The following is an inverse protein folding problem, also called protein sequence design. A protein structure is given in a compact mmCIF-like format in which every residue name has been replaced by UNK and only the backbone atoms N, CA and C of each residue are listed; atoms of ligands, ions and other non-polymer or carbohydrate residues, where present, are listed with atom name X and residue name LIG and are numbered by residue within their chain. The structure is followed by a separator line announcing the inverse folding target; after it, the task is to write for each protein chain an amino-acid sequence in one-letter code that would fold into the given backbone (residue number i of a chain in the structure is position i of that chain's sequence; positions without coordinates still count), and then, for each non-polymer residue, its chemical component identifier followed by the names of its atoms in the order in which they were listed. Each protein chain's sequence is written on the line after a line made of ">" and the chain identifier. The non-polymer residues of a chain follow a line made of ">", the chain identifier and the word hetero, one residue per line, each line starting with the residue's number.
data_IF_033191075431
#
_entry.id   IF_033191075431
#
_cell.length_a   1.000
_cell.length_b   1.000
_cell.length_c   1.000
_cell.angle_alpha   90.00
_cell.angle_beta   90.00
_cell.angle_gamma   90.00
#
_symmetry.space_group_name_H-M   'P 1'
#
loop_
_entity.id
_entity.type
_entity.pdbx_description
1 polymer ?
#
# COMPACT_ATOMS: atom_id res chain seq x y z
N UNK A 1 -16.03 -11.41 -17.45
CA UNK A 1 -16.46 -10.40 -16.28
C UNK A 1 -17.96 -11.44 -16.49
N UNK A 2 -19.13 -11.49 -15.45
CA UNK A 2 -20.37 -11.59 -15.68
C UNK A 2 -21.21 -10.17 -16.18
N UNK A 3 -21.91 -10.38 -17.01
CA UNK A 3 -22.73 -8.92 -17.80
C UNK A 3 -23.45 -8.43 -16.51
N UNK A 4 -23.74 -9.07 -15.72
CA UNK A 4 -24.57 -7.99 -14.21
C UNK A 4 -23.16 -7.44 -13.45
N UNK A 5 -22.41 -7.64 -13.22
CA UNK A 5 -21.13 -6.98 -12.75
C UNK A 5 -20.76 -5.48 -13.57
N UNK A 6 -21.11 -5.36 -15.13
CA UNK A 6 -20.46 -4.39 -15.61
C UNK A 6 -21.09 -2.64 -15.34
N UNK A 7 -22.41 -2.81 -14.52
CA UNK A 7 -23.65 -1.65 -14.29
C UNK A 7 -22.76 -1.49 -12.57
N UNK A 8 -22.25 -2.13 -11.82
CA UNK A 8 -21.63 -2.01 -10.92
C UNK A 8 -19.95 -1.12 -10.93
N UNK A 9 -19.39 -1.84 -11.35
CA UNK A 9 -18.11 -1.48 -12.00
C UNK A 9 -18.00 0.18 -12.87
N UNK A 10 -19.03 0.54 -13.74
CA UNK A 10 -19.24 1.16 -14.36
C UNK A 10 -19.51 2.31 -13.35
N UNK A 11 -20.33 2.48 -11.77
CA UNK A 11 -20.48 3.14 -11.06
C UNK A 11 -19.58 3.61 -10.31
N UNK A 12 -18.70 2.66 -9.82
CA UNK A 12 -17.50 3.06 -8.95
C UNK A 12 -16.91 3.63 -9.81
N UNK A 13 -16.12 3.15 -10.87
CA UNK A 13 -15.52 4.02 -12.14
C UNK A 13 -15.81 5.43 -12.15
N UNK A 14 -17.14 6.03 -12.52
CA UNK A 14 -17.59 7.37 -12.26
C UNK A 14 -16.91 8.02 -10.79
N UNK A 15 -17.81 7.52 -9.46
CA UNK A 15 -17.70 7.69 -8.53
C UNK A 15 -16.13 8.20 -8.09
N UNK A 16 -15.29 7.48 -8.49
CA UNK A 16 -14.06 7.89 -8.19
C UNK A 16 -13.49 8.35 -9.22
N UNK A 17 -13.69 8.82 -10.60
CA UNK A 17 -13.49 9.43 -11.10
C UNK A 17 -13.39 10.81 -10.79
N UNK A 18 -14.69 11.12 -10.64
CA UNK A 18 -15.23 12.25 -10.54
C UNK A 18 -14.84 12.82 -9.08
N UNK A 19 -14.87 12.02 -8.05
CA UNK A 19 -14.31 12.43 -6.89
C UNK A 19 -12.54 13.14 -6.25
N UNK A 20 -12.04 12.26 -7.75
CA UNK A 20 -10.78 12.14 -7.95
C UNK A 20 -10.76 13.82 -8.61
N UNK A 21 -11.16 14.26 -9.63
CA UNK A 21 -11.53 15.58 -10.61
C UNK A 21 -11.93 16.18 -9.82
N UNK A 22 -12.70 16.58 -8.82
CA UNK A 22 -12.75 17.54 -7.76
C UNK A 22 -11.84 17.73 -6.86
N UNK A 23 -11.47 16.86 -6.33
CA UNK A 23 -10.24 16.77 -5.28
C UNK A 23 -9.07 17.76 -6.38
N UNK A 24 -8.52 17.26 -7.11
CA UNK A 24 -7.55 17.59 -7.87
C UNK A 24 -7.60 19.06 -8.53
N UNK A 25 -9.02 19.34 -8.70
CA UNK A 25 -9.03 21.29 -8.90
C UNK A 25 -9.21 22.20 -7.79
N UNK A 26 -9.41 21.48 -7.13
CA UNK A 26 -8.78 22.25 -5.25
C UNK A 26 -7.62 22.49 -4.84
N UNK A 27 -6.74 21.68 -5.62
CA UNK A 27 -5.25 21.60 -4.55
C UNK A 27 -4.58 22.73 -5.55
N UNK A 28 -4.32 23.38 -3.94
CA UNK A 28 -3.49 24.49 -4.14
C UNK A 28 -1.85 23.88 -4.59
N UNK A 29 -1.06 25.05 -5.61
CA UNK A 29 0.70 24.52 -5.73
C UNK A 29 1.46 24.01 -4.29
N UNK A 30 1.23 24.84 -3.21
CA UNK A 30 1.82 24.67 -2.26
C UNK A 30 1.08 23.14 -1.18
N UNK A 31 0.43 22.52 -1.76
CA UNK A 31 -0.44 21.51 -1.30
C UNK A 31 -0.08 20.45 -2.37
N UNK A 32 0.75 20.37 -3.65
CA UNK A 32 0.79 19.05 -4.17
C UNK A 32 1.77 17.62 -3.82
N UNK A 33 2.61 18.38 -3.09
CA UNK A 33 3.27 17.27 -2.60
C UNK A 33 2.49 15.98 -1.47
N UNK A 34 2.00 16.65 -0.58
CA UNK A 34 0.93 16.09 0.13
C UNK A 34 -0.34 15.35 -0.50
N UNK A 35 -0.63 15.95 -1.29
CA UNK A 35 -1.72 15.55 -2.31
C UNK A 35 -1.52 14.14 -2.92
N UNK A 36 -0.28 14.57 -3.63
CA UNK A 36 0.23 13.40 -4.33
C UNK A 36 0.56 11.91 -3.65
N UNK A 37 1.06 12.40 -2.08
CA UNK A 37 1.27 11.37 -1.29
C UNK A 37 0.04 10.54 -1.21
N UNK A 38 -1.30 11.60 -0.62
CA UNK A 38 -2.56 10.83 -0.64
C UNK A 38 -2.94 9.90 -1.29
N UNK A 39 -2.74 10.46 -2.51
CA UNK A 39 -3.12 9.47 -3.78
C UNK A 39 -2.86 8.39 -4.20
N UNK A 40 -1.40 8.28 -3.80
CA UNK A 40 -0.50 7.03 -3.68
C UNK A 40 -0.71 5.88 -2.78
N UNK A 41 -1.31 6.41 -1.61
CA UNK A 41 -2.07 5.64 -1.04
C UNK A 41 -3.14 4.93 -1.33
N UNK A 42 -4.17 5.55 -2.64
CA UNK A 42 -5.23 4.68 -2.75
C UNK A 42 -4.48 3.74 -3.66
N UNK A 43 -3.15 3.85 -4.62
CA UNK A 43 -3.01 3.26 -5.41
C UNK A 43 -2.33 1.91 -4.85
N UNK A 44 -1.93 2.22 -3.82
CA UNK A 44 -1.04 1.18 -2.86
C UNK A 44 -2.14 0.35 -2.52
N UNK A 45 -3.55 0.30 -1.93
CA UNK A 45 -4.35 -0.13 -1.41
C UNK A 45 -5.76 -0.69 -2.29
N UNK A 46 -5.74 0.12 -3.50
CA UNK A 46 -5.76 -0.74 -5.24
C UNK A 46 -5.06 -2.41 -5.36
N UNK A 47 -3.55 -1.83 -5.12
CA UNK A 47 -3.03 -3.08 -5.69
C UNK A 47 -3.23 -4.14 -4.35
N UNK A 48 -2.78 -3.45 -3.04
CA UNK A 48 -3.51 -4.66 -2.51
C UNK A 48 -4.66 -5.65 -2.40
N UNK A 49 -5.77 -4.88 -2.30
CA UNK A 49 -7.12 -5.42 -2.66
C UNK A 49 -7.34 -6.63 -4.06
N UNK A 50 -6.45 -6.01 -4.69
CA UNK A 50 -6.59 -6.99 -6.23
C UNK A 50 -6.02 -8.06 -6.11
N UNK A 51 -4.95 -7.85 -5.46
CA UNK A 51 -4.30 -8.94 -4.95
C UNK A 51 -4.94 -10.13 -4.32
N UNK A 52 -5.34 -10.03 -3.07
CA UNK A 52 -6.20 -10.31 -2.32
C UNK A 52 -7.48 -11.07 -2.91
N UNK A 53 -8.36 -10.54 -3.92
CA UNK A 53 -9.45 -10.58 -4.78
C UNK A 53 -9.00 -11.52 -6.10
N UNK A 54 -7.33 -11.87 -6.90
CA UNK A 54 -7.18 -12.13 -7.23
C UNK A 54 -6.88 -13.76 -7.22
N UNK A 55 -6.54 -13.65 -6.07
CA UNK A 55 -6.12 -14.78 -4.78
C UNK A 55 -7.38 -15.68 -4.87
N UNK A 56 -8.55 -15.26 -3.81
CA UNK A 56 -9.34 -15.67 -3.94
C UNK A 56 -10.65 -16.29 -4.95
N UNK A 57 -10.23 -15.57 -6.17
CA UNK A 57 -11.16 -15.76 -7.27
C UNK A 57 -10.23 -17.18 -8.37
N UNK A 58 -8.74 -17.14 -8.03
CA UNK A 58 -7.92 -18.48 -8.53
C UNK A 58 -7.10 -18.99 -7.35
N UNK A 59 -7.85 -19.37 -6.63
CA UNK A 59 -6.93 -20.28 -5.31
C UNK A 59 -6.43 -21.24 -5.86
N UNK A 60 -6.29 -22.07 -6.63
CA UNK A 60 -5.45 -23.28 -7.88
C UNK A 60 -4.45 -22.82 -9.16
N UNK A 61 -4.09 -20.96 -8.83
CA UNK A 61 -3.54 -20.94 -10.09
C UNK A 61 -2.07 -21.14 -9.74
N UNK A 62 -1.41 -20.65 -11.09
CA UNK A 62 0.37 -21.21 -11.36
C UNK A 62 0.99 -20.39 -10.27
N UNK A 63 2.20 -21.22 -10.58
CA UNK A 63 3.69 -20.16 -9.49
C UNK A 63 3.95 -18.37 -9.33
N UNK A 64 3.42 -18.39 -10.97
CA UNK A 64 3.17 -16.47 -11.31
C UNK A 64 2.23 -16.04 -11.03
N UNK A 65 1.03 -16.77 -11.23
CA UNK A 65 0.10 -15.60 -10.60
C UNK A 65 0.22 -15.83 -8.42
N UNK A 66 0.40 -16.68 -8.13
CA UNK A 66 0.68 -16.55 -6.89
C UNK A 66 2.44 -15.43 -6.49
N UNK A 67 2.89 -15.37 -6.90
CA UNK A 67 4.08 -15.09 -7.47
C UNK A 67 3.84 -12.89 -7.05
N UNK A 68 2.65 -12.72 -8.31
CA UNK A 68 2.32 -11.82 -8.58
C UNK A 68 1.41 -11.20 -7.28
N UNK A 69 0.31 -12.18 -6.89
CA UNK A 69 -0.54 -11.93 -5.92
C UNK A 69 0.57 -11.38 -4.73
N UNK A 70 1.34 -11.88 -4.17
CA UNK A 70 1.67 -11.62 -3.24
C UNK A 70 2.63 -11.38 -3.59
N UNK A 71 3.82 -10.71 -4.58
CA UNK A 71 4.21 -9.20 -4.29
C UNK A 71 3.52 -7.77 -4.48
N UNK A 72 2.14 -7.93 -4.92
CA UNK A 72 1.15 -7.22 -5.60
C UNK A 72 0.51 -6.64 -3.91
N UNK A 73 0.29 -7.69 -3.05
CA UNK A 73 -0.13 -7.43 -1.22
C UNK A 73 1.11 -6.65 -0.81
N UNK A 74 2.51 -7.53 -1.01
CA UNK A 74 3.33 -6.76 -0.19
C UNK A 74 3.58 -5.27 -0.71
N UNK A 75 3.71 -4.74 -1.82
CA UNK A 75 4.10 -3.30 -2.37
C UNK A 75 2.80 -2.34 -2.02
N UNK A 76 1.53 -3.14 -2.44
CA UNK A 76 0.38 -2.24 -2.20
C UNK A 76 0.52 -1.72 -0.35
N UNK A 77 0.60 -2.64 0.18
CA UNK A 77 0.70 -2.23 1.84
C UNK A 77 1.86 -1.55 2.20
N UNK A 78 2.93 -1.87 1.75
CA UNK A 78 4.21 -0.93 1.75
C UNK A 78 3.62 0.81 1.78
N UNK A 79 3.42 0.42 0.11
CA UNK A 79 2.87 1.96 -0.38
C UNK A 79 1.82 2.46 0.44
N UNK A 80 0.40 2.12 0.94
CA UNK A 80 -0.28 2.31 1.52
C UNK A 80 -0.01 2.99 2.57
N UNK A 81 0.41 2.27 3.75
CA UNK A 81 0.61 2.92 4.79
C UNK A 81 1.57 3.72 4.73
N UNK A 82 3.05 3.86 3.69
CA UNK A 82 3.94 4.56 3.79
C UNK A 82 3.71 6.17 3.29
N UNK A 83 2.42 6.16 2.16
CA UNK A 83 2.01 7.50 1.37
C UNK A 83 1.03 8.06 3.12
N UNK A 84 0.77 7.13 3.41
CA UNK A 84 -0.10 7.71 4.47
C UNK A 84 0.65 8.31 5.59
N UNK A 85 2.20 8.22 5.91
CA UNK A 85 2.63 8.79 7.14
C UNK A 85 3.29 10.20 6.35
N UNK A 86 3.93 9.70 5.14
CA UNK A 86 4.29 10.43 4.42
C UNK A 86 3.10 12.54 3.99
N UNK A 87 1.82 11.59 3.96
CA UNK A 87 1.05 12.56 3.77
C UNK A 87 0.75 13.23 5.19
N UNK A 88 0.43 12.67 5.93
CA UNK A 88 0.58 13.05 7.81
C UNK A 88 1.85 14.09 8.16
N UNK A 89 2.57 13.86 7.76
CA UNK A 89 4.17 14.24 7.75
C UNK A 89 3.87 16.35 7.02
N UNK A 90 3.60 15.75 5.91
CA UNK A 90 3.71 17.17 4.99
C UNK A 90 2.28 17.54 5.28
N UNK A 91 1.44 17.25 5.87
CA UNK A 91 0.04 18.18 5.72
C UNK A 91 -0.09 18.75 7.34
N UNK A 92 0.91 18.32 8.05
CA UNK A 92 1.08 18.64 9.66
C UNK A 92 0.46 18.12 10.76
N UNK A 93 -0.27 16.80 10.37
CA UNK A 93 -1.10 15.77 10.84
C UNK A 93 -0.18 15.10 11.86
N UNK A 94 1.02 14.80 11.61
CA UNK A 94 2.22 13.97 12.26
C UNK A 94 3.56 15.03 12.34
N UNK A 95 4.35 14.56 13.78
CA UNK A 95 5.77 15.47 13.64
C UNK A 95 6.24 15.20 12.50
N UNK A 96 7.10 16.19 12.34
CA UNK A 96 8.00 16.15 11.05
C UNK A 96 9.53 15.83 11.73
N UNK A 97 9.62 15.26 12.62
CA UNK A 97 10.67 14.64 13.75
C UNK A 97 10.80 13.48 12.99
N UNK A 98 11.71 12.72 12.26
CA UNK A 98 12.27 11.81 12.33
C UNK A 98 11.57 10.23 13.42
N UNK A 99 11.22 9.50 13.65
CA UNK A 99 10.85 8.94 14.57
C UNK A 99 12.08 7.94 14.77
N UNK A 100 12.75 8.05 15.65
CA UNK A 100 13.94 7.29 16.54
C UNK A 100 13.84 6.05 16.98
N UNK A 101 13.56 5.04 16.72
CA UNK A 101 13.62 4.08 17.47
C UNK A 101 14.89 3.25 18.02
N UNK A 102 14.96 2.61 18.87
CA UNK A 102 16.39 1.74 19.16
C UNK A 102 16.49 0.67 18.30
N UNK A 103 17.49 0.34 17.46
CA UNK A 103 17.63 -0.54 16.49
C UNK A 103 16.55 -0.34 15.71
N UNK A 104 16.18 0.34 14.87
CA UNK A 104 15.17 0.62 13.63
C UNK A 104 15.23 0.02 12.59
N UNK A 105 17.00 0.24 12.80
CA UNK A 105 17.53 -1.05 11.11
C UNK A 105 17.14 -2.21 10.95
N UNK A 106 17.17 -2.80 12.28
CA UNK A 106 17.19 -4.09 12.83
C UNK A 106 15.90 -4.16 12.44
N UNK A 107 14.88 -4.03 13.11
CA UNK A 107 13.65 -4.03 13.21
C UNK A 107 12.79 -4.07 11.36
N UNK A 108 13.67 -3.21 10.68
CA UNK A 108 12.99 -2.93 9.14
C UNK A 108 14.14 -4.47 8.61
N UNK A 109 15.11 -4.11 8.93
CA UNK A 109 15.59 -6.24 8.68
C UNK A 109 14.72 -7.32 9.09
N UNK A 110 14.35 -7.04 10.03
CA UNK A 110 13.22 -8.35 10.79
C UNK A 110 12.10 -8.09 10.01
N UNK A 111 11.29 -7.38 9.69
CA UNK A 111 9.96 -7.59 8.67
C UNK A 111 10.19 -7.85 7.41
N UNK A 112 11.67 -7.39 6.77
CA UNK A 112 11.91 -8.05 5.42
C UNK A 112 12.18 -9.27 5.36
N UNK A 113 12.45 -9.94 6.52
CA UNK A 113 12.93 -11.30 6.83
C UNK A 113 11.86 -11.83 6.67
N UNK A 114 10.81 -11.63 7.69
CA UNK A 114 9.59 -11.70 7.58
C UNK A 114 8.74 -11.90 6.53
N UNK A 115 8.48 -10.99 6.05
CA UNK A 115 8.72 -11.05 4.50
C UNK A 115 8.61 -12.01 3.78
N UNK A 116 9.87 -12.16 3.24
CA UNK A 116 10.64 -13.14 2.68
C UNK A 116 10.38 -14.65 3.22
N UNK A 117 9.80 -14.65 4.79
CA UNK A 117 9.67 -16.26 4.75
C UNK A 117 8.25 -15.84 4.35
N UNK A 118 7.37 -15.34 4.99
CA UNK A 118 5.75 -15.31 3.94
C UNK A 118 5.38 -15.36 3.17
N UNK A 119 6.34 -15.29 2.04
CA UNK A 119 6.63 -14.99 0.48
C UNK A 119 6.54 -16.72 0.29
N UNK A 120 8.06 -16.89 1.09
CA UNK A 120 8.21 -18.67 0.88
C UNK A 120 7.01 -19.45 1.33
N UNK A 121 6.19 -19.47 2.28
CA UNK A 121 5.30 -20.27 3.06
C UNK A 121 4.41 -20.10 1.61
N UNK A 122 3.73 -18.97 1.33
CA UNK A 122 2.53 -18.74 0.42
C UNK A 122 2.60 -19.82 -0.80
N UNK A 123 4.07 -19.37 -1.44
CA UNK A 123 4.19 -19.78 -2.46
C UNK A 123 4.20 -21.51 -2.53
N UNK A 124 4.39 -22.06 -1.51
CA UNK A 124 4.28 -23.32 -1.31
C UNK A 124 2.72 -23.88 -0.97
N UNK A 125 2.31 -22.80 0.13
CA UNK A 125 0.79 -23.51 0.70
C UNK A 125 -0.48 -22.77 -0.39
N UNK A 126 -0.08 -21.77 -0.65
CA UNK A 126 -1.51 -20.60 -1.38
C UNK A 126 -2.45 -20.35 -0.11
N UNK A 127 -1.98 -20.44 0.76
CA UNK A 127 -3.27 -20.19 1.97
C UNK A 127 -3.58 -18.74 2.17
N UNK A 128 -4.51 -18.39 2.12
CA UNK A 128 -4.80 -16.98 2.81
C UNK A 128 -4.52 -15.89 3.72
N UNK A 129 -4.09 -17.32 5.09
CA UNK A 129 -3.48 -16.49 6.12
C UNK A 129 -2.01 -15.84 5.79
N UNK A 130 -1.17 -16.26 5.19
CA UNK A 130 -0.11 -15.89 4.50
C UNK A 130 0.03 -14.25 3.74
N UNK A 131 -1.33 -14.24 2.91
CA UNK A 131 -1.25 -13.16 1.94
C UNK A 131 -2.18 -11.92 3.17
N UNK A 132 -3.08 -12.36 4.34
CA UNK A 132 -3.08 -11.69 4.83
C UNK A 132 -2.00 -11.29 6.30
N UNK A 133 -1.79 -11.59 6.38
CA UNK A 133 -0.12 -11.99 7.43
C UNK A 133 0.71 -10.94 6.49
N UNK A 134 1.02 -11.11 5.25
CA UNK A 134 1.78 -9.92 4.31
C UNK A 134 1.09 -8.86 4.05
N UNK A 135 0.07 -8.78 3.87
CA UNK A 135 -0.68 -7.24 3.94
C UNK A 135 -0.38 -6.49 5.56
N UNK A 136 -0.69 -7.23 6.67
CA UNK A 136 -0.42 -6.96 7.68
C UNK A 136 1.51 -6.29 7.99
N UNK A 137 2.15 -6.99 7.75
CA UNK A 137 3.63 -6.37 8.15
C UNK A 137 4.03 -5.74 6.77
N UNK A 138 3.67 -5.71 5.92
CA UNK A 138 3.74 -4.43 4.88
C UNK A 138 3.38 -3.29 5.16
N UNK A 139 1.74 -3.25 5.88
CA UNK A 139 1.79 -1.66 6.23
C UNK A 139 2.25 -1.45 7.65
N UNK A 140 2.70 -2.28 8.33
CA UNK A 140 3.45 -1.96 9.63
C UNK A 140 4.71 -1.26 8.88
N UNK A 141 5.92 -2.61 8.10
CA UNK A 141 6.39 -1.93 7.56
C UNK A 141 6.98 -0.61 7.02
N UNK A 142 5.99 -0.06 5.88
CA UNK A 142 5.58 1.22 5.34
C UNK A 142 5.77 2.15 6.50
N UNK A 143 4.68 1.73 7.32
CA UNK A 143 4.33 2.97 8.68
C UNK A 143 5.82 3.07 9.23
N UNK A 144 7.19 2.01 9.32
CA UNK A 144 7.93 2.15 10.47
C UNK A 144 9.20 3.09 9.43
N UNK A 145 9.39 2.28 8.10
CA UNK A 145 10.47 3.24 7.03
C UNK A 145 9.98 4.40 6.62
N UNK A 146 8.81 5.14 6.42
CA UNK A 146 8.66 6.30 6.14
C UNK A 146 8.53 7.01 7.61
N UNK A 147 8.03 6.45 8.13
CA UNK A 147 7.99 7.27 9.73
C UNK A 147 9.34 7.15 10.39
N UNK A 148 10.50 6.61 9.69
CA UNK A 148 12.15 7.22 9.96
C UNK A 148 12.44 8.12 9.49
N UNK A 149 12.02 8.69 8.35
CA UNK A 149 12.43 9.38 7.32
C UNK A 149 12.04 11.01 8.25
N UNK A 150 13.00 11.95 8.16
CA UNK A 150 12.21 13.70 8.29
C UNK A 150 11.47 14.08 7.61
N UNK A 151 10.79 15.31 8.04
CA UNK A 151 10.05 16.02 7.36
C UNK A 151 10.85 16.80 5.80
N UNK A 152 11.93 16.94 5.85
CA UNK A 152 12.27 17.88 4.92
C UNK A 152 12.51 17.02 4.15
N UNK A 153 13.11 15.45 4.31
CA UNK A 153 13.78 14.91 2.87
C UNK A 153 11.76 14.19 2.61
N UNK A 154 11.07 14.17 3.31
CA UNK A 154 9.84 13.43 2.66
C UNK A 154 9.16 13.80 1.48
N UNK A 155 10.22 14.63 -0.12
CA UNK A 155 9.88 14.72 -1.18
C UNK A 155 10.34 13.37 -1.75
N UNK A 156 11.31 12.38 -1.13
CA UNK A 156 11.79 11.53 -1.79
C UNK A 156 11.02 10.52 -1.73
N UNK A 157 10.13 10.61 -0.57
CA UNK A 157 9.28 9.36 0.04
C UNK A 157 7.71 9.35 -0.42
N UNK A 158 7.66 10.52 -0.93
CA UNK A 158 6.45 10.56 -1.84
C UNK A 158 5.57 9.34 -2.71
#
# INVERSE_FOLDING_TARGET
>A
MPAAALPGAGALLIAGGAGGAVLGKQVSPMALPQTVAAFHSLVGLAAMITSIASHMLHPNANGVHKTAAILGDFIGGVTLTGSLVAFGKLNGNLGSAPMSLPGKNLLNAGMLAGQIGLMSSFLSSGGMPELVATAALSSAMGVHLVGSVGGGDMPCCI
#
